data_IF_197369679676
#
_entry.id   IF_197369679676
#
_cell.length_a   1.000
_cell.length_b   1.000
_cell.length_c   1.000
_cell.angle_alpha   90.00
_cell.angle_beta   90.00
_cell.angle_gamma   90.00
#
_symmetry.space_group_name_H-M   'P 1'
#
loop_
_entity.id
_entity.type
_entity.pdbx_description
1 polymer ?
#
# COMPACT_ATOMS: atom_id res chain seq x y z
N UNK A 1 -61.21 37.98 13.61
CA UNK A 1 -60.57 37.50 14.47
C UNK A 1 -61.13 35.33 14.22
N UNK A 2 -60.26 34.61 13.76
CA UNK A 2 -60.62 33.56 13.68
C UNK A 2 -59.12 33.27 12.76
N UNK A 3 -57.62 32.93 13.52
CA UNK A 3 -56.86 32.47 12.86
C UNK A 3 -56.76 30.98 12.13
N UNK A 4 -56.58 30.75 10.88
CA UNK A 4 -55.77 30.02 10.52
C UNK A 4 -54.45 29.49 10.27
N UNK A 5 -54.05 28.48 11.41
CA UNK A 5 -53.01 27.92 11.18
C UNK A 5 -52.80 26.23 12.12
N UNK A 6 -52.87 25.54 10.86
CA UNK A 6 -51.21 24.50 10.99
C UNK A 6 -51.88 23.04 11.07
N UNK A 7 -51.73 22.29 10.77
CA UNK A 7 -51.62 20.48 10.30
C UNK A 7 -50.31 20.71 11.49
N UNK A 8 -50.56 19.88 12.60
CA UNK A 8 -49.51 18.92 12.87
C UNK A 8 -50.30 17.53 12.95
N UNK A 9 -49.61 17.19 11.85
CA UNK A 9 -50.06 15.50 12.53
C UNK A 9 -49.34 14.61 13.73
N UNK A 10 -50.45 14.23 14.17
CA UNK A 10 -50.18 13.31 15.71
C UNK A 10 -49.94 11.76 14.86
N UNK A 11 -48.79 11.64 14.17
CA UNK A 11 -47.70 10.60 14.44
C UNK A 11 -47.24 10.12 15.26
N UNK A 12 -48.22 10.03 16.21
CA UNK A 12 -47.21 8.82 17.49
C UNK A 12 -46.21 7.95 16.71
N UNK A 13 -45.45 8.12 16.29
CA UNK A 13 -44.14 7.09 15.59
C UNK A 13 -44.09 5.99 16.51
N UNK A 14 -44.87 4.78 17.00
CA UNK A 14 -44.98 3.67 17.30
C UNK A 14 -43.47 3.44 17.51
N UNK A 15 -42.77 3.91 18.91
CA UNK A 15 -41.20 3.63 19.37
C UNK A 15 -41.30 2.06 19.68
N UNK A 16 -42.39 0.98 19.96
CA UNK A 16 -42.41 0.09 20.31
C UNK A 16 -42.18 -1.47 19.16
N UNK A 17 -41.88 -0.81 18.08
CA UNK A 17 -41.77 -1.77 16.85
C UNK A 17 -40.38 -2.54 16.54
N UNK A 18 -39.51 -2.45 17.50
CA UNK A 18 -37.92 -2.83 17.14
C UNK A 18 -37.53 -3.76 18.73
N UNK A 19 -38.78 -4.26 19.25
CA UNK A 19 -38.30 -5.39 20.64
C UNK A 19 -37.84 -6.38 19.71
N UNK A 20 -36.94 -6.84 18.57
CA UNK A 20 -37.24 -8.27 18.29
C UNK A 20 -36.08 -8.49 19.50
N UNK A 21 -36.84 -9.47 19.96
CA UNK A 21 -36.40 -10.80 20.85
C UNK A 21 -35.60 -11.10 19.95
N UNK A 22 -34.31 -10.94 20.37
CA UNK A 22 -32.86 -11.91 19.71
C UNK A 22 -32.37 -12.68 20.83
N UNK A 23 -32.76 -14.09 20.53
CA UNK A 23 -32.97 -14.96 21.80
C UNK A 23 -31.78 -15.46 22.09
N UNK A 24 -30.61 -15.38 21.29
CA UNK A 24 -29.40 -16.25 21.67
C UNK A 24 -27.92 -15.08 21.51
N UNK A 25 -28.11 -13.52 20.83
CA UNK A 25 -26.61 -12.95 21.32
C UNK A 25 -27.53 -11.99 21.83
N UNK A 26 -26.92 -11.63 23.33
CA UNK A 26 -27.15 -10.62 24.20
C UNK A 26 -27.04 -8.89 23.53
N UNK A 27 -28.06 -8.41 23.92
CA UNK A 27 -28.29 -7.02 23.34
C UNK A 27 -26.96 -6.55 23.07
N UNK A 28 -26.50 -6.42 24.14
CA UNK A 28 -24.93 -5.61 24.61
C UNK A 28 -23.95 -6.14 23.35
N UNK A 29 -23.66 -7.60 23.26
CA UNK A 29 -22.94 -8.08 22.11
C UNK A 29 -23.23 -7.84 20.53
N UNK A 30 -24.43 -7.46 20.53
CA UNK A 30 -24.89 -7.01 18.92
C UNK A 30 -24.74 -5.81 19.29
N UNK A 31 -24.43 -4.34 19.69
CA UNK A 31 -24.54 -3.35 19.86
C UNK A 31 -22.66 -3.55 19.39
N UNK A 32 -21.88 -4.03 20.20
CA UNK A 32 -20.58 -4.01 20.31
C UNK A 32 -20.27 -4.25 18.87
N UNK A 33 -20.86 -5.12 18.15
CA UNK A 33 -20.51 -6.22 17.00
C UNK A 33 -20.81 -4.97 16.21
N UNK A 34 -21.81 -4.26 16.09
CA UNK A 34 -22.36 -3.19 15.18
C UNK A 34 -21.41 -1.63 15.10
N UNK A 35 -21.17 -1.59 16.24
CA UNK A 35 -20.10 -0.57 16.54
C UNK A 35 -18.71 -1.12 15.90
N UNK A 36 -18.38 -2.00 16.18
CA UNK A 36 -16.59 -2.57 15.63
C UNK A 36 -17.27 -2.61 14.23
N UNK A 37 -17.92 -3.09 13.43
CA UNK A 37 -18.69 -3.57 12.25
C UNK A 37 -18.52 -2.11 11.43
N UNK A 38 -18.89 -0.87 12.23
CA UNK A 38 -19.26 0.11 11.25
C UNK A 38 -17.73 1.50 11.96
N UNK A 39 -16.85 0.87 12.51
CA UNK A 39 -15.69 1.40 12.60
C UNK A 39 -14.69 1.13 11.37
N UNK A 40 -14.27 2.49 10.85
CA UNK A 40 -13.14 2.29 9.53
C UNK A 40 -11.42 2.02 10.03
N UNK A 41 -11.54 2.49 12.05
CA UNK A 41 -10.25 1.83 12.26
C UNK A 41 -10.40 1.00 13.51
N UNK A 42 -9.08 0.34 13.88
CA UNK A 42 -9.43 -0.44 15.04
C UNK A 42 -9.43 0.58 16.32
N UNK A 43 -10.55 -0.19 17.50
CA UNK A 43 -11.06 0.51 18.55
C UNK A 43 -10.71 -0.04 19.89
N UNK A 44 -10.32 0.62 21.03
CA UNK A 44 -10.39 0.50 21.83
C UNK A 44 -11.41 0.23 22.54
N UNK A 45 -11.20 -0.69 23.87
CA UNK A 45 -12.73 -0.51 25.00
C UNK A 45 -12.82 0.71 25.41
N UNK A 46 -12.07 1.79 25.55
CA UNK A 46 -12.26 3.30 26.01
C UNK A 46 -13.45 3.61 24.51
N UNK A 47 -13.19 3.02 23.37
CA UNK A 47 -13.25 4.10 22.25
C UNK A 47 -15.10 3.24 22.00
N UNK A 48 -14.80 2.26 22.14
CA UNK A 48 -16.63 1.38 22.05
C UNK A 48 -17.26 1.98 23.09
N UNK A 49 -17.07 1.90 24.51
CA UNK A 49 -17.92 2.48 25.12
C UNK A 49 -18.68 3.69 25.03
N UNK A 50 -17.46 4.56 24.30
CA UNK A 50 -18.80 5.81 24.13
C UNK A 50 -19.82 5.85 23.01
N UNK A 51 -20.12 4.38 22.56
CA UNK A 51 -21.27 3.87 21.37
C UNK A 51 -22.09 3.24 22.52
N UNK A 52 -21.55 2.81 23.05
CA UNK A 52 -22.37 1.28 23.33
C UNK A 52 -22.78 1.83 25.10
N UNK A 53 -22.07 2.50 25.76
CA UNK A 53 -22.13 2.81 27.04
C UNK A 53 -21.95 2.28 27.90
N UNK A 54 -21.00 3.24 29.38
CA UNK A 54 -20.23 2.71 29.97
C UNK A 54 -20.55 1.44 30.72
N UNK A 55 -22.06 0.77 31.52
CA UNK A 55 -22.55 -0.25 31.81
C UNK A 55 -22.17 -1.16 31.03
N UNK A 56 -21.85 -1.82 30.04
CA UNK A 56 -22.07 -2.64 29.07
C UNK A 56 -20.43 -3.52 29.65
N UNK A 57 -20.85 -4.70 29.78
CA UNK A 57 -19.68 -5.68 29.82
C UNK A 57 -18.87 -5.82 28.33
N UNK A 58 -18.17 -4.75 27.87
CA UNK A 58 -17.70 -4.89 26.76
C UNK A 58 -16.32 -6.22 26.54
N UNK A 59 -15.80 -6.93 28.03
CA UNK A 59 -15.05 -7.68 27.89
C UNK A 59 -15.52 -9.36 27.20
N UNK A 60 -16.44 -8.93 28.16
CA UNK A 60 -17.14 -10.10 27.79
C UNK A 60 -17.72 -10.33 26.61
N UNK A 61 -18.90 -9.32 25.90
CA UNK A 61 -18.55 -9.24 24.80
C UNK A 61 -18.13 -9.30 23.69
N UNK A 62 -16.86 -8.80 23.78
CA UNK A 62 -15.86 -9.54 22.46
C UNK A 62 -15.16 -10.99 22.84
N UNK A 63 -15.54 -11.21 23.81
CA UNK A 63 -14.65 -12.58 24.30
C UNK A 63 -15.71 -13.66 23.12
N UNK A 64 -17.37 -13.17 23.56
CA UNK A 64 -18.16 -14.14 23.05
C UNK A 64 -17.78 -13.92 21.54
N UNK A 65 -17.91 -12.97 21.01
CA UNK A 65 -17.57 -12.33 19.72
C UNK A 65 -16.67 -12.70 19.06
N UNK A 66 -15.52 -13.05 19.61
CA UNK A 66 -14.44 -13.87 19.17
C UNK A 66 -14.35 -15.20 18.99
N UNK A 67 -14.90 -15.56 19.86
CA UNK A 67 -15.63 -17.48 19.48
C UNK A 67 -16.60 -17.58 18.76
N UNK A 68 -17.83 -16.76 18.63
CA UNK A 68 -18.65 -16.53 17.17
C UNK A 68 -18.33 -16.69 16.16
N UNK A 69 -17.37 -15.79 15.67
CA UNK A 69 -16.50 -15.48 14.84
C UNK A 69 -15.37 -16.11 14.28
N UNK A 70 -14.75 -16.80 15.06
CA UNK A 70 -14.09 -18.31 15.12
C UNK A 70 -13.44 -18.68 13.37
N UNK A 71 -14.82 -19.16 13.39
CA UNK A 71 -15.40 -20.25 11.95
C UNK A 71 -15.78 -19.77 10.99
N UNK A 72 -15.81 -18.18 11.32
CA UNK A 72 -16.70 -17.45 9.78
C UNK A 72 -15.75 -16.94 9.03
N UNK A 73 -15.82 -16.38 7.56
CA UNK A 73 -15.24 -15.46 7.28
C UNK A 73 -14.75 -13.94 7.55
N UNK A 74 -15.49 -13.06 8.61
CA UNK A 74 -15.12 -12.14 8.79
C UNK A 74 -14.63 -12.91 10.50
N UNK A 75 -13.40 -12.41 11.32
CA UNK A 75 -12.67 -12.81 12.18
C UNK A 75 -12.81 -11.34 13.18
N UNK A 76 -12.96 -11.38 14.66
CA UNK A 76 -12.29 -10.37 15.48
C UNK A 76 -11.32 -11.18 15.77
N UNK A 77 -10.62 -9.25 15.85
CA UNK A 77 -9.16 -9.80 15.79
C UNK A 77 -8.49 -8.39 17.06
N UNK A 78 -7.79 -8.54 17.78
CA UNK A 78 -6.85 -8.09 19.05
C UNK A 78 -5.52 -7.29 18.22
N UNK A 79 -5.33 -6.20 17.91
CA UNK A 79 -4.06 -5.73 17.67
C UNK A 79 -3.83 -4.75 19.28
N UNK A 80 -2.46 -4.93 19.98
CA UNK A 80 -2.21 -4.37 20.88
C UNK A 80 -3.33 -4.57 22.12
N UNK A 81 -4.00 -2.65 22.30
CA UNK A 81 -5.31 -2.94 22.80
C UNK A 81 -6.47 -2.63 21.78
N UNK A 82 -6.19 -2.85 20.96
CA UNK A 82 -7.22 -2.00 19.49
C UNK A 82 -8.06 -3.78 19.42
N UNK A 83 -9.48 -3.53 19.13
CA UNK A 83 -10.46 -4.39 18.13
C UNK A 83 -10.84 -4.20 16.99
N UNK A 84 -10.79 -5.06 16.07
CA UNK A 84 -11.47 -4.74 14.61
C UNK A 84 -11.94 -6.51 13.99
N UNK A 85 -12.59 -6.15 13.06
CA UNK A 85 -13.06 -7.19 12.33
C UNK A 85 -11.98 -7.05 11.08
N UNK A 86 -11.83 -8.09 10.58
CA UNK A 86 -10.82 -8.45 9.68
C UNK A 86 -11.34 -9.64 8.78
N UNK A 87 -11.25 -9.69 6.93
CA UNK A 87 -11.59 -11.18 6.72
C UNK A 87 -10.77 -12.19 6.88
N UNK A 88 -11.28 -13.58 7.47
CA UNK A 88 -10.85 -14.55 7.69
C UNK A 88 -9.39 -15.04 6.71
N UNK A 89 -8.07 -15.13 7.37
CA UNK A 89 -6.64 -15.15 6.53
C UNK A 89 -6.63 -16.25 5.65
N UNK A 90 -7.65 -17.85 5.91
CA UNK A 90 -7.64 -18.61 4.79
C UNK A 90 -8.41 -18.23 3.43
N UNK A 91 -9.42 -17.27 3.88
CA UNK A 91 -10.03 -16.44 2.60
C UNK A 91 -9.55 -15.62 1.54
N UNK A 92 -8.52 -15.19 2.11
CA UNK A 92 -7.65 -13.88 1.59
C UNK A 92 -7.26 -14.23 0.28
N UNK A 93 -7.15 -15.83 -0.27
CA UNK A 93 -6.76 -15.84 -1.73
C UNK A 93 -8.48 -15.18 -2.99
N UNK A 94 -9.81 -15.03 -2.22
CA UNK A 94 -10.81 -15.52 -3.16
C UNK A 94 -10.97 -13.93 -3.01
N UNK A 95 -10.68 -12.63 -2.14
CA UNK A 95 -10.84 -11.62 -2.10
C UNK A 95 -9.74 -10.83 -2.93
N UNK A 96 -8.75 -11.63 -3.23
CA UNK A 96 -7.77 -10.84 -4.31
C UNK A 96 -8.50 -10.13 -5.91
N UNK A 97 -9.85 -10.25 -5.59
CA UNK A 97 -10.23 -10.13 -7.06
C UNK A 97 -10.03 -8.40 -7.34
N UNK A 98 -8.87 -7.93 -8.17
CA UNK A 98 -8.88 -7.33 -9.21
C UNK A 98 -8.67 -5.90 -7.97
N UNK A 99 -7.21 -6.02 -7.09
CA UNK A 99 -6.88 -4.55 -6.93
C UNK A 99 -5.86 -4.32 -8.48
N UNK A 100 -6.81 -3.56 -9.30
CA UNK A 100 -5.98 -3.02 -10.51
C UNK A 100 -4.07 -2.64 -10.20
N UNK A 101 -3.73 -3.71 -10.36
CA UNK A 101 -2.38 -3.52 -9.63
C UNK A 101 -1.85 -2.03 -9.45
N UNK A 102 -1.44 -1.64 -8.19
CA UNK A 102 -0.64 -0.82 -7.60
C UNK A 102 0.65 -1.16 -8.22
N UNK A 103 0.59 -0.38 -9.73
CA UNK A 103 2.10 -0.39 -10.52
C UNK A 103 2.88 -0.88 -9.43
N UNK A 104 3.46 -2.26 -9.15
CA UNK A 104 4.42 -2.70 -8.78
C UNK A 104 5.95 -1.73 -8.87
N UNK A 105 6.50 -1.04 -7.48
CA UNK A 105 7.27 -0.42 -8.02
C UNK A 105 8.48 -1.07 -8.75
N UNK A 106 8.76 -0.58 -10.33
CA UNK A 106 9.94 -1.30 -10.59
C UNK A 106 11.26 -1.36 -9.86
N UNK A 107 11.92 -2.58 -10.37
CA UNK A 107 13.01 -3.02 -9.56
C UNK A 107 13.54 -1.42 -8.95
N UNK A 108 13.96 -0.63 -9.95
CA UNK A 108 15.11 0.42 -10.08
C UNK A 108 14.03 1.34 -8.97
N UNK A 109 12.83 1.35 -8.81
CA UNK A 109 11.92 2.41 -8.37
C UNK A 109 12.38 1.39 -6.39
N UNK A 110 12.42 0.33 -6.19
CA UNK A 110 12.55 -0.54 -5.50
C UNK A 110 13.73 -0.20 -4.43
N UNK A 111 14.81 -0.33 -5.69
CA UNK A 111 16.39 0.37 -5.50
C UNK A 111 16.38 1.50 -4.75
N UNK A 112 15.85 2.55 -5.74
CA UNK A 112 16.24 3.73 -5.23
C UNK A 112 15.34 4.34 -3.84
N UNK A 113 14.17 3.61 -3.83
CA UNK A 113 13.75 3.37 -2.25
C UNK A 113 14.51 2.94 -0.90
N UNK A 114 14.99 1.91 -1.42
CA UNK A 114 16.08 1.41 -0.71
C UNK A 114 17.02 2.29 -0.16
N UNK A 115 17.76 2.79 -1.14
CA UNK A 115 19.06 3.85 -1.23
C UNK A 115 18.53 4.58 0.04
N UNK A 116 17.03 5.61 -0.37
CA UNK A 116 16.79 6.93 0.57
C UNK A 116 16.09 6.24 2.07
N UNK A 117 15.35 5.12 2.13
CA UNK A 117 15.16 4.77 3.43
C UNK A 117 16.66 4.51 4.29
N UNK A 118 17.58 3.91 4.25
CA UNK A 118 18.81 3.77 4.35
C UNK A 118 19.88 4.99 4.82
N UNK A 119 19.67 5.59 3.55
CA UNK A 119 20.94 7.08 3.71
C UNK A 119 20.15 7.98 3.70
N UNK A 120 18.75 8.65 3.81
CA UNK A 120 18.52 9.76 3.86
C UNK A 120 18.37 10.24 5.28
N UNK A 121 19.04 11.74 5.34
CA UNK A 121 18.23 12.44 4.05
C UNK A 121 19.31 12.80 2.76
N UNK A 122 18.67 12.46 1.80
CA UNK A 122 19.64 12.07 0.63
C UNK A 122 19.61 12.61 -0.69
N UNK A 123 20.19 12.96 -1.25
CA UNK A 123 19.79 13.95 -2.70
C UNK A 123 20.03 13.08 -4.08
N UNK A 124 19.41 13.29 -5.14
CA UNK A 124 19.69 12.65 -6.30
C UNK A 124 20.73 12.45 -6.85
N UNK A 125 21.87 13.00 -6.66
CA UNK A 125 23.08 13.15 -7.04
C UNK A 125 23.82 11.67 -6.31
N UNK A 126 23.22 11.60 -5.07
CA UNK A 126 23.82 10.90 -4.21
C UNK A 126 23.23 9.60 -4.32
N UNK A 127 21.84 9.25 -4.70
CA UNK A 127 21.21 7.78 -4.84
C UNK A 127 21.97 7.69 -6.20
N UNK A 128 22.04 8.46 -7.16
CA UNK A 128 22.86 7.75 -8.07
C UNK A 128 24.61 7.31 -8.33
N UNK A 129 25.07 8.26 -7.32
CA UNK A 129 26.38 7.31 -7.01
C UNK A 129 26.33 6.62 -6.37
N UNK A 130 25.56 6.14 -5.42
CA UNK A 130 25.25 4.84 -4.55
C UNK A 130 24.88 3.84 -5.52
N UNK A 131 23.83 4.00 -6.62
CA UNK A 131 23.71 2.64 -8.03
C UNK A 131 23.94 2.73 -8.95
N UNK A 132 25.02 3.83 -8.95
CA UNK A 132 26.34 3.71 -10.04
C UNK A 132 25.51 3.87 -11.58
N UNK A 133 24.45 3.98 -11.55
CA UNK A 133 23.66 4.34 -12.76
C UNK A 133 22.15 5.74 -12.17
N UNK A 134 22.08 6.23 -13.29
CA UNK A 134 21.30 7.33 -13.75
C UNK A 134 19.69 6.64 -13.03
N UNK A 135 19.10 7.77 -12.20
CA UNK A 135 17.39 7.33 -11.70
C UNK A 135 16.55 7.37 -12.92
N UNK A 136 15.87 6.89 -13.13
CA UNK A 136 15.36 7.18 -14.28
C UNK A 136 14.28 8.56 -13.53
N UNK A 137 14.00 8.87 -15.47
CA UNK A 137 13.04 10.34 -15.15
C UNK A 137 11.54 9.59 -14.51
N UNK A 138 11.15 10.47 -13.53
CA UNK A 138 9.42 9.82 -12.82
C UNK A 138 9.98 9.02 -11.72
N UNK A 139 10.95 8.53 -11.57
CA UNK A 139 11.30 7.62 -10.36
C UNK A 139 10.61 7.99 -9.09
N UNK A 140 11.59 9.01 -8.89
CA UNK A 140 11.17 10.33 -7.62
C UNK A 140 10.13 10.34 -7.45
N UNK A 141 9.46 10.96 -8.72
CA UNK A 141 7.91 11.06 -8.92
C UNK A 141 6.55 10.66 -8.67
N UNK A 142 7.10 9.03 -9.00
CA UNK A 142 6.68 7.95 -8.23
C UNK A 142 6.24 7.74 -7.00
N UNK A 143 7.69 8.15 -6.63
CA UNK A 143 7.80 7.18 -4.99
C UNK A 143 7.42 8.41 -3.99
N UNK A 144 7.25 10.13 -4.48
CA UNK A 144 6.44 11.03 -3.93
C UNK A 144 4.86 10.75 -4.31
N UNK A 145 4.66 10.80 -5.30
CA UNK A 145 3.18 10.36 -5.67
C UNK A 145 2.52 9.17 -4.50
N UNK A 146 3.11 8.22 -4.42
CA UNK A 146 2.88 6.63 -3.92
C UNK A 146 2.93 7.12 -1.92
N UNK A 147 3.63 8.30 -1.38
CA UNK A 147 3.39 8.94 -0.04
C UNK A 147 4.71 8.51 0.77
N UNK A 148 5.53 7.23 0.03
CA UNK A 148 6.17 6.96 0.41
C UNK A 148 8.06 7.84 1.10
N UNK A 149 8.12 8.55 -0.29
CA UNK A 149 9.15 9.99 -0.26
C UNK A 149 8.51 10.60 0.02
N UNK A 150 9.46 11.73 0.58
CA UNK A 150 8.99 13.28 0.95
C UNK A 150 10.35 14.37 0.46
N UNK A 151 10.17 15.48 -0.13
CA UNK A 151 11.17 16.42 0.25
C UNK A 151 11.82 16.85 1.84
N UNK A 152 13.28 16.61 2.03
CA UNK A 152 13.34 16.60 3.24
C UNK A 152 14.07 17.58 3.19
N UNK A 153 14.48 19.10 2.35
CA UNK A 153 14.59 20.31 2.25
C UNK A 153 16.14 20.25 1.23
N UNK A 154 16.61 21.14 1.52
CA UNK A 154 17.98 21.72 0.10
C UNK A 154 19.15 21.38 1.10
N UNK A 155 19.99 20.66 0.51
CA UNK A 155 21.65 20.44 1.07
C UNK A 155 22.23 21.85 1.02
N UNK A 156 23.30 22.36 1.72
CA UNK A 156 24.05 23.67 1.73
C UNK A 156 25.45 23.42 1.26
N UNK A 157 25.13 22.79 0.08
CA UNK A 157 26.52 22.61 -0.78
C UNK A 157 26.15 23.09 -2.17
N UNK A 158 27.06 23.79 -3.10
CA UNK A 158 26.86 24.16 -4.31
C UNK A 158 25.81 23.68 -4.81
N UNK A 159 25.18 24.24 -6.04
CA UNK A 159 23.38 23.81 -6.45
C UNK A 159 22.47 23.18 -5.85
N UNK A 160 22.81 23.44 -4.09
CA UNK A 160 21.67 23.62 -3.26
C UNK A 160 20.71 22.43 -3.53
N UNK A 161 21.08 20.79 -4.06
CA UNK A 161 20.24 19.88 -4.37
C UNK A 161 19.13 19.71 -3.29
N UNK A 162 18.04 19.25 -3.92
CA UNK A 162 16.81 18.65 -3.31
C UNK A 162 17.11 17.23 -2.18
N UNK A 163 17.07 17.17 -1.30
CA UNK A 163 16.68 15.85 -0.72
C UNK A 163 15.77 15.52 -0.43
N UNK A 164 15.83 13.92 0.07
CA UNK A 164 14.79 13.18 -0.01
C UNK A 164 14.51 12.27 1.52
N UNK A 165 13.46 12.26 2.07
CA UNK A 165 13.38 10.92 3.11
C UNK A 165 11.92 10.47 2.89
N UNK A 166 12.00 9.34 3.79
CA UNK A 166 11.00 8.49 4.11
C UNK A 166 9.80 9.04 4.92
N UNK A 167 8.30 8.44 4.79
CA UNK A 167 7.23 9.10 5.33
C UNK A 167 6.93 8.43 6.53
N UNK A 168 5.71 8.78 7.20
CA UNK A 168 5.31 7.72 8.49
C UNK A 168 4.30 6.69 7.76
N UNK A 169 3.69 7.15 6.43
CA UNK A 169 3.21 6.10 5.07
C UNK A 169 4.07 4.96 4.81
N UNK A 170 5.92 4.96 4.75
CA UNK A 170 6.45 3.91 4.22
C UNK A 170 6.40 3.44 5.64
N UNK A 171 6.55 3.84 6.57
CA UNK A 171 6.78 3.19 8.32
C UNK A 171 5.66 2.23 8.34
N UNK A 172 4.37 2.36 8.33
CA UNK A 172 3.13 1.90 8.27
C UNK A 172 3.16 0.97 6.98
N UNK A 173 3.43 1.28 5.96
CA UNK A 173 3.27 -0.07 5.06
C UNK A 173 4.22 -0.93 5.28
N UNK A 174 5.53 -0.90 5.53
CA UNK A 174 6.68 -1.99 5.67
C UNK A 174 6.80 -2.35 7.57
N UNK A 175 5.45 -1.95 8.17
CA UNK A 175 5.56 -2.42 9.48
C UNK A 175 6.52 -2.07 10.46
N UNK A 176 7.16 -0.48 10.50
CA UNK A 176 8.22 -0.42 11.55
C UNK A 176 7.80 0.20 11.78
N UNK A 177 8.45 1.10 13.37
CA UNK A 177 7.82 1.65 14.31
C UNK A 177 8.68 2.83 13.71
N UNK A 178 10.33 2.49 13.69
CA UNK A 178 11.18 3.11 13.41
C UNK A 178 11.97 2.97 12.02
N UNK A 179 12.93 3.89 11.49
CA UNK A 179 14.02 3.87 10.53
C UNK A 179 14.94 2.84 11.24
N UNK A 180 14.78 2.99 12.53
CA UNK A 180 16.30 1.91 12.92
C UNK A 180 15.68 0.36 12.66
N UNK A 181 14.45 -0.13 13.22
CA UNK A 181 14.10 -0.87 12.76
C UNK A 181 13.88 -1.49 11.62
N UNK A 182 14.71 -0.90 10.36
CA UNK A 182 15.07 -1.35 9.29
C UNK A 182 16.03 -2.37 9.29
N UNK A 183 16.23 -3.44 8.96
CA UNK A 183 17.25 -4.68 8.68
C UNK A 183 18.24 -4.24 8.64
N UNK A 184 19.64 -4.62 9.50
CA UNK A 184 20.98 -3.82 9.22
C UNK A 184 21.36 -5.15 8.37
N UNK A 185 22.61 -4.78 7.43
CA UNK A 185 23.45 -5.78 6.74
C UNK A 185 23.69 -7.11 7.19
N UNK A 186 23.59 -7.22 8.33
CA UNK A 186 23.90 -8.41 9.12
C UNK A 186 22.42 -9.13 9.64
N UNK A 187 21.50 -8.51 9.82
CA UNK A 187 20.33 -8.87 9.94
C UNK A 187 19.66 -9.87 8.60
N UNK A 188 19.59 -9.14 7.25
CA UNK A 188 19.56 -9.38 6.10
C UNK A 188 20.42 -10.78 5.81
N UNK A 189 21.66 -10.92 6.24
CA UNK A 189 22.79 -12.23 6.15
C UNK A 189 21.84 -12.75 7.07
N UNK A 190 21.37 -12.72 8.06
CA UNK A 190 20.83 -13.70 9.32
C UNK A 190 19.65 -13.97 8.91
N UNK A 191 18.60 -13.65 8.00
CA UNK A 191 17.53 -13.74 7.82
C UNK A 191 17.73 -15.06 6.22
N UNK A 192 19.20 -14.98 5.87
CA UNK A 192 19.10 -15.72 4.06
C UNK A 192 18.88 -14.95 3.12
N UNK A 193 18.28 -13.60 3.29
CA UNK A 193 18.13 -12.73 2.33
C UNK A 193 19.59 -12.15 1.31
N UNK A 194 20.49 -12.69 1.99
CA UNK A 194 21.61 -12.27 1.41
C UNK A 194 22.69 -13.36 1.26
N UNK A 195 22.09 -14.28 0.50
CA UNK A 195 22.67 -16.08 0.00
C UNK A 195 23.47 -15.94 -1.21
N UNK A 196 24.75 -15.90 -1.10
CA UNK A 196 25.77 -15.70 -2.20
C UNK A 196 25.61 -16.33 -3.61
N UNK A 197 24.66 -17.53 -3.20
CA UNK A 197 24.25 -18.01 -4.51
C UNK A 197 22.93 -17.25 -5.28
N UNK A 198 22.03 -16.90 -4.07
CA UNK A 198 20.69 -16.13 -4.51
C UNK A 198 21.49 -14.64 -5.54
N UNK A 199 22.12 -14.04 -5.00
CA UNK A 199 22.77 -12.94 -4.94
C UNK A 199 23.31 -13.24 -6.78
N UNK A 200 24.25 -14.01 -7.04
CA UNK A 200 25.10 -14.18 -7.43
C UNK A 200 23.55 -15.04 -9.19
N UNK A 201 22.60 -16.04 -8.52
CA UNK A 201 21.94 -16.00 -9.76
C UNK A 201 21.78 -15.13 -10.06
N UNK A 202 21.07 -13.89 -8.87
CA UNK A 202 19.70 -12.80 -9.80
C UNK A 202 20.91 -11.88 -10.51
N UNK A 203 22.49 -11.64 -10.52
CA UNK A 203 23.17 -11.07 -10.85
C UNK A 203 23.11 -11.73 -12.48
N UNK A 204 23.59 -12.69 -12.54
CA UNK A 204 23.39 -13.62 -13.75
C UNK A 204 21.84 -13.67 -14.58
N UNK A 205 20.86 -13.82 -13.76
CA UNK A 205 19.38 -13.06 -14.76
C UNK A 205 19.54 -11.22 -15.31
N UNK A 206 20.02 -10.48 -14.48
CA UNK A 206 20.11 -9.53 -14.54
C UNK A 206 20.86 -9.17 -16.01
N UNK A 207 22.27 -9.65 -16.11
CA UNK A 207 23.30 -9.67 -17.18
C UNK A 207 22.86 -10.04 -18.43
N UNK A 208 21.83 -11.45 -18.28
CA UNK A 208 21.29 -11.72 -19.25
C UNK A 208 19.81 -10.65 -20.06
N UNK A 209 18.94 -10.24 -18.98
CA UNK A 209 17.79 -9.32 -19.26
C UNK A 209 18.56 -8.15 -19.96
N UNK A 210 20.31 -7.17 -19.94
CA UNK A 210 20.52 -6.74 -20.32
C UNK A 210 21.48 -6.66 -21.10
N UNK A 211 21.63 -8.01 -22.02
CA UNK A 211 22.12 -8.72 -23.39
C UNK A 211 20.94 -8.98 -24.41
N UNK A 212 20.42 -9.14 -23.12
CA UNK A 212 18.51 -9.59 -24.70
C UNK A 212 18.30 -8.00 -25.30
N UNK A 213 17.94 -7.18 -23.72
CA UNK A 213 17.85 -5.55 -24.41
C UNK A 213 18.72 -5.14 -25.29
N UNK A 214 19.98 -5.02 -25.05
CA UNK A 214 21.20 -4.74 -26.19
C UNK A 214 20.64 -5.63 -27.95
N UNK A 215 20.36 -6.71 -27.23
CA UNK A 215 20.06 -7.45 -28.73
C UNK A 215 18.84 -6.70 -29.47
N UNK A 216 17.99 -6.44 -28.70
CA UNK A 216 16.71 -6.05 -29.43
C UNK A 216 16.85 -4.82 -29.91
N UNK A 217 17.83 -3.79 -29.35
CA UNK A 217 18.07 -2.62 -29.47
C UNK A 217 18.85 -2.00 -30.79
N UNK A 218 19.51 -2.94 -30.91
CA UNK A 218 20.30 -3.01 -32.04
C UNK A 218 20.11 -3.71 -33.69
N UNK A 219 18.79 -4.88 -33.36
CA UNK A 219 18.06 -5.79 -34.34
C UNK A 219 16.87 -4.26 -34.37
N UNK A 220 16.45 -3.75 -33.94
CA UNK A 220 15.62 -2.38 -34.23
C UNK A 220 16.41 -1.49 -35.22
N UNK A 221 17.62 -0.91 -34.80
CA UNK A 221 18.49 -0.07 -35.66
C UNK A 221 19.01 -0.75 -37.27
N UNK A 222 18.79 -2.56 -37.04
CA UNK A 222 19.36 -2.78 -38.53
C UNK A 222 18.02 -3.21 -39.26
N UNK A 223 17.09 -3.32 -38.68
CA UNK A 223 15.80 -3.18 -39.34
C UNK A 223 15.38 -1.50 -39.98
N UNK A 224 15.64 -0.65 -39.59
CA UNK A 224 15.06 0.75 -39.85
C UNK A 224 16.62 1.03 -41.14
N UNK A 225 17.81 0.29 -40.65
CA UNK A 225 18.62 0.41 -42.12
C UNK A 225 18.07 0.07 -43.17
N UNK A 226 17.48 -1.51 -43.07
CA UNK A 226 17.10 -1.82 -44.09
C UNK A 226 15.72 -1.34 -45.11
N UNK A 227 14.88 -0.81 -44.39
CA UNK A 227 13.19 0.12 -44.41
C UNK A 227 14.13 1.50 -45.39
N UNK A 228 14.45 1.67 -44.76
CA UNK A 228 15.59 3.37 -45.36
C UNK A 228 16.27 2.76 -46.54
N UNK A 229 16.91 2.12 -47.09
CA UNK A 229 17.89 1.52 -47.79
C UNK A 229 16.78 0.98 -48.66
N UNK A 230 15.64 -0.05 -48.45
CA UNK A 230 14.20 0.00 -49.91
C UNK A 230 13.76 0.97 -49.82
N UNK A 231 13.19 2.10 -49.11
CA UNK A 231 12.93 3.03 -50.01
C UNK A 231 13.41 4.23 -50.71
N UNK A 232 14.56 4.53 -50.46
CA UNK A 232 15.88 5.25 -51.55
C UNK A 232 15.76 4.39 -52.40
N UNK A 233 15.93 2.87 -53.00
CA UNK A 233 15.53 1.94 -53.41
C UNK A 233 14.60 2.05 -54.89
N UNK A 234 13.16 2.85 -54.05
CA UNK A 234 11.84 2.85 -54.84
C UNK A 234 11.84 4.10 -55.17
N UNK A 235 12.69 5.37 -54.55
CA UNK A 235 11.82 6.63 -55.44
C UNK A 235 13.68 6.50 -56.67
N UNK A 236 14.70 5.84 -56.65
CA UNK A 236 15.40 6.27 -57.54
C UNK A 236 14.47 5.12 -58.99
N UNK A 237 14.15 4.41 -58.71
CA UNK A 237 12.96 3.44 -59.86
C UNK A 237 11.97 4.52 -60.63
N UNK A 238 11.56 5.30 -60.13
CA UNK A 238 10.51 6.59 -60.53
C UNK A 238 11.22 7.53 -61.16
N UNK A 239 12.51 8.38 -61.04
CA UNK A 239 12.66 8.94 -61.86
C UNK A 239 13.16 8.45 -63.02
N UNK A 240 13.26 7.22 -63.47
CA UNK A 240 13.90 6.59 -64.74
C UNK A 240 12.65 6.15 -65.51
N UNK A 241 11.81 6.57 -65.73
CA UNK A 241 10.36 6.72 -66.22
C UNK A 241 9.52 7.47 -67.18
#
# INVERSE_FOLDING_TARGET
MADENNRKETLTEDESLFVHETDEIGRDTRAVEATLFASEEPMTIADIKLYVGEEVDIRQALTDLQKDYEHRGIVLLKTGDRWHFQTAHDLSHLLRRERAELRKLSRAGMETLAIIAYHEPVSRAEIEAIRGVQVAKGTLDVLMETGWVRPAGRREVPGRPLIYATTAEFLTHFGLQSRKDLPGIDDLKAAGLLDPVDLAMEKMELEAAEEREAELASGEDEIQEIDTNIAVSLENQTESA
#
